data_IF_310536233661
#
_entry.id   IF_310536233661
#
_cell.length_a   1.000
_cell.length_b   1.000
_cell.length_c   1.000
_cell.angle_alpha   90.00
_cell.angle_beta   90.00
_cell.angle_gamma   90.00
#
_symmetry.space_group_name_H-M   'P 1'
#
loop_
_entity.id
_entity.type
_entity.pdbx_description
1 polymer ?
#
# COMPACT_ATOMS: atom_id res chain seq x y z
N UNK A 1 -1.20 -9.85 -11.20
CA UNK A 1 -2.81 -9.23 -10.63
C UNK A 1 -2.94 -7.89 -11.24
N UNK A 2 -4.34 -7.70 -11.36
CA UNK A 2 -4.73 -6.46 -12.11
C UNK A 2 -4.56 -5.47 -11.00
N UNK A 3 -5.06 -4.23 -10.94
CA UNK A 3 -4.92 -2.94 -9.76
C UNK A 3 -6.39 -2.78 -9.62
N UNK A 4 -7.07 -3.56 -9.35
CA UNK A 4 -8.70 -4.00 -9.03
C UNK A 4 -9.14 -4.57 -7.58
N UNK A 5 -9.89 -3.92 -7.04
CA UNK A 5 -10.40 -4.60 -5.28
C UNK A 5 -10.33 -5.96 -5.91
N UNK A 6 -10.95 -6.74 -6.46
CA UNK A 6 -11.57 -7.88 -6.84
C UNK A 6 -9.95 -8.95 -6.80
N UNK A 7 -8.85 -8.62 -6.89
CA UNK A 7 -8.36 -9.07 -6.81
C UNK A 7 -7.82 -9.79 -5.24
N UNK A 8 -8.39 -8.71 -4.34
CA UNK A 8 -8.02 -9.66 -2.88
C UNK A 8 -9.12 -10.75 -3.10
N UNK A 9 -9.99 -10.66 -3.50
CA UNK A 9 -11.22 -11.87 -3.55
C UNK A 9 -10.36 -13.13 -3.46
N UNK A 10 -9.57 -13.20 -4.23
CA UNK A 10 -8.64 -14.20 -4.67
C UNK A 10 -7.80 -14.78 -3.89
N UNK A 11 -6.68 -13.76 -3.27
CA UNK A 11 -5.80 -13.85 -2.41
C UNK A 11 -5.63 -14.01 -1.09
N UNK A 12 -6.94 -13.33 -0.29
CA UNK A 12 -7.15 -13.30 0.65
C UNK A 12 -7.13 -14.63 1.60
N UNK A 13 -7.94 -15.36 0.91
CA UNK A 13 -8.06 -16.43 1.87
C UNK A 13 -6.62 -17.20 1.65
N UNK A 14 -5.93 -17.47 0.78
CA UNK A 14 -4.41 -18.19 0.92
C UNK A 14 -3.67 -17.40 1.77
N UNK A 15 -3.84 -15.75 1.97
CA UNK A 15 -2.96 -15.10 2.70
C UNK A 15 -3.26 -16.00 4.85
N UNK A 16 -4.40 -15.85 4.46
CA UNK A 16 -4.82 -16.20 5.80
C UNK A 16 -5.09 -17.59 6.26
N UNK A 17 -5.10 -18.58 5.30
CA UNK A 17 -4.99 -20.09 5.76
C UNK A 17 -2.90 -20.53 5.80
N UNK A 18 -2.32 -19.10 5.31
CA UNK A 18 -0.78 -19.29 5.42
C UNK A 18 -0.31 -18.80 6.76
N UNK A 19 -1.13 -18.10 7.55
CA UNK A 19 -0.61 -17.52 8.75
C UNK A 19 -0.13 -15.90 8.43
N UNK A 20 -0.74 -15.43 7.61
CA UNK A 20 -0.31 -14.04 7.19
C UNK A 20 -0.69 -13.07 8.53
N UNK A 21 0.18 -12.00 9.12
CA UNK A 21 0.04 -11.06 9.97
C UNK A 21 0.11 -9.96 9.20
N UNK A 22 -0.12 -9.52 8.19
CA UNK A 22 0.61 -7.91 7.36
C UNK A 22 0.02 -8.75 5.97
N UNK A 23 -0.38 -7.32 5.17
CA UNK A 23 -0.20 -7.79 3.59
C UNK A 23 0.10 -6.32 3.05
N UNK A 24 0.97 -6.25 2.35
CA UNK A 24 1.08 -5.20 1.82
C UNK A 24 0.86 -5.30 0.24
N UNK A 25 0.00 -4.24 0.03
CA UNK A 25 -0.33 -4.39 -1.35
C UNK A 25 0.10 -3.35 -2.33
N UNK A 26 -0.01 -3.43 -3.54
CA UNK A 26 0.88 -2.68 -5.06
C UNK A 26 0.37 -1.46 -4.67
N UNK A 27 -1.55 -1.07 -4.61
CA UNK A 27 -1.82 -0.20 -4.37
C UNK A 27 -2.99 0.30 -3.40
N UNK A 28 -3.82 1.57 -2.74
CA UNK A 28 -4.66 1.73 -1.61
C UNK A 28 -5.87 1.12 -2.44
N UNK A 29 -6.23 0.90 -4.05
CA UNK A 29 -7.28 0.56 -4.85
C UNK A 29 -7.36 -1.23 -3.72
N UNK A 30 -6.21 -1.58 -4.26
CA UNK A 30 -6.51 -3.20 -3.95
C UNK A 30 -5.86 -3.50 -2.34
N UNK A 31 -5.71 -2.65 -1.10
CA UNK A 31 -5.57 -2.54 0.33
C UNK A 31 -6.96 -2.04 0.27
N UNK A 32 -7.74 -1.27 -0.19
CA UNK A 32 -9.50 -1.17 0.43
C UNK A 32 -9.94 -3.05 -0.14
N UNK A 33 -9.68 -3.53 -1.34
CA UNK A 33 -10.47 -4.82 -1.21
C UNK A 33 -10.04 -5.32 -0.45
N UNK A 34 -8.77 -5.82 -0.20
CA UNK A 34 -8.09 -6.76 1.13
C UNK A 34 -8.91 -5.89 2.61
N UNK A 35 -9.54 -5.32 2.85
CA UNK A 35 -9.87 -4.19 4.08
C UNK A 35 -10.58 -5.35 4.18
N UNK A 36 -11.71 -4.81 2.86
CA UNK A 36 -12.98 -5.23 2.46
C UNK A 36 -12.90 -6.89 2.71
N UNK A 37 -12.05 -7.85 2.09
CA UNK A 37 -12.27 -9.15 2.32
C UNK A 37 -12.08 -9.81 3.47
N UNK A 38 -10.74 -9.40 4.31
CA UNK A 38 -10.45 -9.35 5.32
C UNK A 38 -11.69 -9.49 6.45
N UNK A 39 -12.35 -8.58 6.52
CA UNK A 39 -13.75 -8.08 7.58
C UNK A 39 -14.46 -9.08 6.95
N UNK A 40 -15.14 -9.48 5.71
CA UNK A 40 -16.06 -10.13 5.30
C UNK A 40 -15.65 -11.80 5.86
N UNK A 41 -14.16 -11.99 5.78
CA UNK A 41 -13.53 -13.66 6.56
C UNK A 41 -13.97 -13.19 8.04
N UNK A 42 -14.32 -11.98 8.98
CA UNK A 42 -14.20 -11.83 10.34
C UNK A 42 -12.87 -11.61 11.06
N UNK A 43 -12.14 -11.08 9.71
CA UNK A 43 -10.77 -10.94 10.86
C UNK A 43 -10.89 -9.09 10.93
N UNK A 44 -10.12 -9.04 11.72
CA UNK A 44 -9.88 -7.32 12.32
C UNK A 44 -9.01 -6.69 11.05
N UNK A 45 -9.05 -5.48 10.65
CA UNK A 45 -7.83 -4.50 10.34
C UNK A 45 -7.75 -3.90 11.27
N UNK A 46 -6.50 -3.89 12.19
CA UNK A 46 -5.00 -3.93 11.64
C UNK A 46 -5.05 -4.86 12.95
N UNK A 47 -5.78 -5.51 14.06
CA UNK A 47 -5.59 -6.44 15.02
C UNK A 47 -5.01 -7.35 14.98
N UNK A 48 -5.55 -8.34 13.52
CA UNK A 48 -5.38 -10.07 13.52
C UNK A 48 -4.43 -9.55 11.88
N UNK A 49 -4.59 -8.93 11.40
CA UNK A 49 -4.28 -8.31 10.22
C UNK A 49 -3.84 -7.20 9.64
N UNK A 50 -2.71 -6.66 9.73
CA UNK A 50 -1.82 -5.07 8.74
C UNK A 50 -2.23 -4.99 7.67
N UNK A 51 -2.34 -4.15 7.27
CA UNK A 51 -2.79 -3.58 5.93
C UNK A 51 -1.90 -2.68 5.19
N UNK A 52 -1.36 -2.29 4.59
CA UNK A 52 -0.30 -1.34 3.38
C UNK A 52 -0.96 -1.49 2.60
N UNK A 53 -1.32 -0.43 2.24
CA UNK A 53 -1.05 0.63 0.43
C UNK A 53 -0.23 1.10 -0.39
N UNK A 54 -0.36 1.54 -1.20
CA UNK A 54 0.70 2.27 -1.88
C UNK A 54 0.24 3.44 -3.03
N UNK A 55 0.61 4.82 -3.05
CA UNK A 55 0.05 5.89 -3.44
C UNK A 55 -0.20 7.31 -2.81
N UNK A 56 -1.45 6.63 -1.88
CA UNK A 56 -1.97 7.72 -0.81
C UNK A 56 -3.10 8.55 -1.58
N UNK A 57 -3.63 7.86 -2.48
CA UNK A 57 -4.52 8.42 -3.23
C UNK A 57 -6.07 9.21 -1.87
N UNK A 58 -7.01 9.96 -2.60
CA UNK A 58 -7.58 10.83 -1.37
C UNK A 58 -8.70 9.71 -0.45
N UNK A 59 -9.09 8.94 -1.44
CA UNK A 59 -9.74 7.87 0.06
C UNK A 59 -9.39 7.38 0.99
N UNK A 60 -7.50 6.98 1.06
CA UNK A 60 -6.58 6.58 1.95
C UNK A 60 -7.29 6.75 3.19
N UNK A 61 -7.48 8.22 3.45
CA UNK A 61 -7.20 8.71 4.86
C UNK A 61 -9.13 8.15 5.56
N UNK A 62 -9.73 8.26 4.24
CA UNK A 62 -11.43 7.86 4.65
C UNK A 62 -11.36 6.74 4.59
N UNK A 63 -10.86 5.47 4.63
CA UNK A 63 -11.22 4.17 4.99
C UNK A 63 -11.43 3.73 6.41
N UNK A 64 -11.92 2.76 6.78
CA UNK A 64 -12.39 2.47 8.08
C UNK A 64 -11.58 0.97 7.97
N UNK A 65 -10.45 0.55 8.35
CA UNK A 65 -9.98 1.84 9.40
C UNK A 65 -9.02 2.52 8.32
N UNK A 66 -8.36 3.64 8.37
CA UNK A 66 -7.64 4.76 7.65
C UNK A 66 -6.66 4.00 7.02
N UNK A 67 -5.91 3.87 5.84
CA UNK A 67 -4.85 2.92 5.25
C UNK A 67 -3.76 3.94 5.41
N UNK A 68 -3.01 3.18 6.00
CA UNK A 68 -1.59 3.22 6.15
C UNK A 68 -0.92 3.12 4.63
N UNK A 69 0.12 3.81 4.18
CA UNK A 69 0.40 3.88 2.95
C UNK A 69 1.30 4.72 2.49
N UNK A 70 1.75 4.38 1.30
CA UNK A 70 3.26 4.74 0.71
C UNK A 70 2.84 5.99 -0.29
N UNK A 71 2.96 7.62 -0.07
CA UNK A 71 2.98 8.65 -1.02
C UNK A 71 4.22 8.61 -1.61
N UNK A 72 3.67 8.78 -2.81
CA UNK A 72 4.73 9.56 -3.95
C UNK A 72 4.62 11.03 -3.87
N UNK A 73 5.40 12.06 -3.83
CA UNK A 73 5.10 13.25 -4.66
C UNK A 73 4.71 13.51 -5.53
N UNK A 74 3.54 13.56 -6.00
CA UNK A 74 3.17 13.23 -7.61
C UNK A 74 3.77 14.47 -8.36
N UNK A 75 3.50 15.56 -7.86
CA UNK A 75 4.07 17.25 -8.51
C UNK A 75 5.40 16.92 -8.57
N UNK A 76 5.96 16.39 -7.69
CA UNK A 76 7.97 16.74 -7.65
C UNK A 76 8.34 15.61 -8.83
N UNK A 77 7.31 14.84 -9.11
CA UNK A 77 7.21 13.36 -9.31
C UNK A 77 7.27 14.15 -11.47
N UNK A 78 6.39 14.43 -11.75
CA UNK A 78 6.15 15.21 -12.82
C UNK A 78 7.05 16.30 -13.21
N UNK A 79 7.10 17.28 -11.96
CA UNK A 79 8.12 18.01 -12.50
C UNK A 79 9.71 17.64 -12.94
N UNK A 80 10.08 16.82 -12.31
CA UNK A 80 11.14 16.09 -12.54
C UNK A 80 11.25 15.43 -13.74
N UNK A 81 10.04 14.49 -14.51
CA UNK A 81 9.95 13.78 -15.38
C UNK A 81 10.09 15.26 -16.47
N UNK A 82 9.40 16.24 -16.81
CA UNK A 82 9.76 17.21 -17.37
C UNK A 82 10.66 17.96 -17.82
N UNK A 83 11.77 17.89 -16.26
CA UNK A 83 12.99 18.51 -16.32
C UNK A 83 13.61 17.55 -16.87
N UNK A 84 13.73 16.21 -16.74
CA UNK A 84 14.88 15.44 -17.53
C UNK A 84 14.05 15.53 -18.85
N UNK A 85 13.03 15.08 -19.37
CA UNK A 85 12.77 14.82 -20.93
C UNK A 85 12.79 16.25 -21.65
N UNK A 86 12.71 17.58 -21.40
CA UNK A 86 13.39 18.41 -22.10
C UNK A 86 14.75 18.91 -21.70
N UNK A 87 15.42 17.96 -20.76
CA UNK A 87 17.41 18.00 -21.13
C UNK A 87 17.42 16.80 -22.00
N UNK A 88 16.99 15.80 -22.23
CA UNK A 88 17.28 15.23 -23.11
C UNK A 88 16.85 15.69 -24.56
N UNK A 89 16.29 16.03 -25.00
CA UNK A 89 15.23 16.99 -25.92
C UNK A 89 16.47 17.86 -26.82
N UNK A 90 17.44 18.70 -25.65
CA UNK A 90 18.06 19.61 -25.74
C UNK A 90 19.30 18.99 -25.62
N UNK A 91 19.73 18.20 -25.59
CA UNK A 91 20.75 17.19 -25.56
C UNK A 91 21.38 17.69 -24.35
N UNK A 92 21.09 18.21 -23.48
CA UNK A 92 21.96 18.54 -22.06
C UNK A 92 21.98 17.49 -20.76
N UNK A 93 23.12 17.45 -20.92
CA UNK A 93 23.51 16.30 -19.54
C UNK A 93 22.60 16.59 -18.55
N UNK A 94 22.35 15.47 -17.85
CA UNK A 94 21.27 15.27 -16.47
C UNK A 94 21.87 14.21 -15.71
N UNK A 95 21.91 14.86 -14.42
CA UNK A 95 22.48 13.78 -13.52
C UNK A 95 21.03 12.79 -12.78
N UNK A 96 21.70 11.61 -12.36
CA UNK A 96 20.55 10.74 -11.73
C UNK A 96 19.65 11.56 -10.52
N UNK A 97 18.47 11.14 -11.04
CA UNK A 97 17.35 12.41 -9.90
C UNK A 97 16.74 10.78 -9.07
N UNK A 98 16.17 10.81 -8.01
CA UNK A 98 15.66 10.12 -7.04
C UNK A 98 14.88 10.63 -6.39
N UNK A 99 13.63 10.39 -6.28
CA UNK A 99 12.48 10.54 -5.45
C UNK A 99 12.54 9.63 -4.13
N UNK A 100 12.36 10.62 -3.07
CA UNK A 100 11.93 9.83 -2.06
C UNK A 100 11.08 9.38 -1.54
N UNK A 101 10.22 8.41 -1.68
CA UNK A 101 8.60 7.88 -1.13
C UNK A 101 8.70 8.02 0.03
N UNK A 102 7.42 8.44 0.78
CA UNK A 102 7.30 9.25 2.45
C UNK A 102 6.15 7.68 2.68
N UNK A 103 6.65 6.74 4.08
CA UNK A 103 5.74 6.44 4.65
C UNK A 103 4.55 7.19 5.49
N UNK A 104 3.11 6.86 5.32
CA UNK A 104 2.28 7.57 5.57
C UNK A 104 1.62 7.00 6.49
N UNK A 105 1.85 7.00 8.05
CA UNK A 105 1.29 6.27 8.63
C UNK A 105 -0.34 6.37 9.56
N UNK A 106 -1.20 4.95 9.52
CA UNK A 106 -2.55 5.52 9.71
C UNK A 106 -2.37 4.37 10.88
N UNK A 107 -4.25 4.04 10.56
CA UNK A 107 -4.77 2.76 11.55
C UNK A 107 -4.68 1.74 11.64
N UNK A 108 -4.64 1.05 9.88
CA UNK A 108 -4.52 -0.12 9.19
C UNK A 108 -3.18 -0.46 9.57
N UNK A 109 -2.57 -0.43 10.62
CA UNK A 109 -1.14 -1.62 11.15
C UNK A 109 -1.12 -1.34 12.50
N UNK A 110 -0.82 -2.30 12.92
CA UNK A 110 -0.25 -2.67 14.51
C UNK A 110 0.52 -3.63 14.57
N UNK A 111 1.35 -3.56 16.09
CA UNK A 111 2.01 -4.94 16.27
C UNK A 111 1.22 -6.29 16.13
N UNK A 112 1.84 -7.02 15.88
CA UNK A 112 1.54 -8.76 16.01
C UNK A 112 1.47 -8.98 17.16
N UNK A 113 0.05 -9.55 17.50
CA UNK A 113 -0.83 -9.85 19.10
C UNK A 113 0.38 -10.98 19.36
N UNK A 114 0.82 -11.07 20.20
CA UNK A 114 1.73 -12.32 21.27
C UNK A 114 0.81 -13.20 20.89
N UNK A 115 -0.36 -13.50 21.01
CA UNK A 115 -1.23 -14.75 21.04
C UNK A 115 -0.77 -15.72 19.76
N UNK A 116 -0.46 -14.78 18.69
CA UNK A 116 -0.21 -15.77 17.22
C UNK A 116 1.03 -16.00 17.21
N UNK A 117 2.00 -15.49 18.04
CA UNK A 117 3.23 -15.93 18.44
C UNK A 117 4.16 -17.38 19.19
N UNK A 118 3.11 -18.25 19.50
CA UNK A 118 3.21 -18.74 20.30
C UNK A 118 2.36 -20.35 20.11
N UNK A 119 2.63 -20.64 18.56
CA UNK A 119 2.38 -21.72 17.85
C UNK A 119 3.62 -22.05 16.86
N UNK A 120 4.49 -21.39 17.04
CA UNK A 120 6.24 -22.19 16.84
C UNK A 120 7.31 -23.15 17.76
#
# INVERSE_FOLDING_TARGET
GYYIPETAQYYVSNFIAAGATAILCGSDTIAKGVILECQMHGFNVPNDISVVGFDDVKFAAALTPPLTTIRQERNDLGRCAYIILNSLIHHIPISRTQLRPMLIERESTARVSTAHAAEE
#
